data_IF_428304229509
#
_entry.id   IF_428304229509
#
_cell.length_a   1.000
_cell.length_b   1.000
_cell.length_c   1.000
_cell.angle_alpha   90.00
_cell.angle_beta   90.00
_cell.angle_gamma   90.00
#
_symmetry.space_group_name_H-M   'P 1'
#
loop_
_entity.id
_entity.type
_entity.pdbx_description
1 polymer ?
#
# COMPACT_ATOMS: atom_id res chain seq x y z
N UNK A 1 -12.55 -6.85 3.60
CA UNK A 1 -12.26 -7.46 2.21
C UNK A 1 -11.40 -5.83 1.46
N UNK A 2 -10.12 -6.06 0.91
CA UNK A 2 -9.66 -4.80 0.69
C UNK A 2 -10.18 -3.49 0.33
N UNK A 3 -11.19 -3.55 -0.54
CA UNK A 3 -12.06 -2.27 -1.13
C UNK A 3 -12.71 -2.25 0.25
N UNK A 4 -13.60 -2.56 0.76
CA UNK A 4 -14.14 -2.05 2.00
C UNK A 4 -12.93 -1.10 3.29
N UNK A 5 -12.14 -1.84 3.63
CA UNK A 5 -11.26 -1.49 4.57
C UNK A 5 -10.64 0.01 3.74
N UNK A 6 -10.06 -0.08 2.55
CA UNK A 6 -9.46 1.15 1.88
C UNK A 6 -10.69 2.27 1.62
N UNK A 7 -11.80 1.93 1.83
CA UNK A 7 -13.19 2.60 2.04
C UNK A 7 -13.29 3.70 2.72
N UNK A 8 -13.02 2.75 4.13
CA UNK A 8 -13.16 3.31 5.59
C UNK A 8 -12.14 4.58 5.83
N UNK A 9 -10.68 3.80 5.17
CA UNK A 9 -9.71 4.86 5.67
C UNK A 9 -9.45 5.73 4.63
N UNK A 10 -10.30 5.89 3.18
CA UNK A 10 -10.72 7.30 2.73
C UNK A 10 -12.13 8.24 3.47
N UNK A 11 -12.35 7.65 4.35
CA UNK A 11 -13.59 8.21 5.12
C UNK A 11 -13.58 8.87 6.65
N UNK A 12 -12.68 8.09 7.04
CA UNK A 12 -12.12 8.14 8.36
C UNK A 12 -10.91 8.62 8.78
N UNK A 13 -9.95 8.46 7.91
CA UNK A 13 -8.39 8.51 8.27
C UNK A 13 -8.10 7.22 8.59
N UNK A 14 -6.47 6.84 9.10
CA UNK A 14 -5.91 5.70 9.68
C UNK A 14 -5.29 5.23 8.70
N UNK A 15 -4.84 3.90 8.89
CA UNK A 15 -3.69 3.16 7.95
C UNK A 15 -4.34 1.54 7.81
N UNK A 16 -4.23 1.19 6.24
CA UNK A 16 -4.56 -0.22 6.11
C UNK A 16 -3.06 -0.63 5.38
N UNK A 17 -2.55 -1.95 6.16
CA UNK A 17 -1.59 -2.37 6.01
C UNK A 17 -1.98 -4.05 5.61
N UNK A 18 -1.09 -4.50 4.32
CA UNK A 18 -0.86 -6.14 3.98
C UNK A 18 0.84 -6.19 3.83
N UNK A 19 1.11 -6.37 4.77
CA UNK A 19 2.67 -6.49 5.12
C UNK A 19 3.30 -7.73 3.80
N UNK A 20 4.15 -7.82 4.06
CA UNK A 20 5.31 -9.26 3.63
C UNK A 20 4.72 -10.04 4.87
N UNK A 21 4.50 -11.64 4.44
CA UNK A 21 4.44 -12.86 5.02
C UNK A 21 6.00 -13.62 4.78
N UNK A 22 6.26 -14.39 5.89
CA UNK A 22 6.83 -15.51 6.00
C UNK A 22 7.19 -16.36 4.40
N UNK A 23 5.81 -16.62 4.31
CA UNK A 23 5.51 -17.63 2.95
C UNK A 23 5.16 -16.77 1.81
N UNK A 24 5.01 -15.40 1.91
CA UNK A 24 4.88 -14.72 0.90
C UNK A 24 5.52 -13.47 0.78
N UNK A 25 7.28 -13.28 0.72
CA UNK A 25 8.11 -12.62 0.94
C UNK A 25 8.02 -11.16 0.01
N UNK A 26 7.06 -11.35 -1.01
CA UNK A 26 6.62 -10.06 -2.30
C UNK A 26 5.17 -9.78 -1.74
N UNK A 27 4.69 -10.10 -0.60
CA UNK A 27 3.33 -9.53 -0.42
C UNK A 27 2.40 -10.53 -1.02
N UNK A 28 1.15 -10.01 -0.68
CA UNK A 28 -0.15 -10.77 -1.28
C UNK A 28 -0.78 -10.25 -2.60
N UNK A 29 -1.17 -8.50 -2.72
CA UNK A 29 -1.58 -8.15 -2.49
C UNK A 29 -0.97 -7.76 -4.68
N UNK A 30 -1.53 -7.69 -6.21
CA UNK A 30 -0.91 -7.76 -7.16
C UNK A 30 -0.72 -6.11 -7.48
N UNK A 31 0.88 -6.20 -7.47
CA UNK A 31 1.03 -4.74 -8.24
C UNK A 31 0.28 -3.62 -8.86
N UNK A 32 0.13 -4.40 -10.05
CA UNK A 32 -0.23 -3.72 -11.15
C UNK A 32 -2.16 -3.73 -10.80
N UNK A 33 -2.71 -4.77 -9.98
CA UNK A 33 -4.23 -4.80 -10.30
C UNK A 33 -4.94 -3.83 -8.73
N UNK A 34 -4.26 -4.07 -8.09
CA UNK A 34 -4.53 -3.89 -6.25
C UNK A 34 -3.59 -2.89 -5.71
N UNK A 35 -2.12 -2.76 -5.97
CA UNK A 35 -1.27 -1.86 -5.56
C UNK A 35 -1.39 -0.59 -6.07
N UNK A 36 -1.42 -0.25 -7.20
CA UNK A 36 -1.32 1.14 -8.19
C UNK A 36 -2.37 1.32 -7.96
N UNK A 37 -3.74 0.72 -8.31
CA UNK A 37 -4.72 1.57 -8.42
C UNK A 37 -5.44 2.21 -7.48
N UNK A 38 -5.18 1.40 -6.22
CA UNK A 38 -5.68 1.94 -4.88
C UNK A 38 -4.56 2.88 -4.25
N UNK A 39 -3.21 3.36 -4.37
CA UNK A 39 -2.02 3.79 -4.32
C UNK A 39 -2.42 5.41 -5.06
N UNK A 40 -2.67 5.12 -6.25
CA UNK A 40 -3.45 6.12 -7.04
C UNK A 40 -4.33 7.10 -6.73
N UNK A 41 -5.27 6.32 -6.16
CA UNK A 41 -6.61 7.16 -5.20
C UNK A 41 -6.22 7.88 -4.07
N UNK A 42 -5.28 6.89 -3.34
CA UNK A 42 -5.23 7.60 -1.82
C UNK A 42 -3.94 8.59 -1.96
N UNK A 43 -2.87 8.95 -2.92
CA UNK A 43 -2.01 9.73 -2.92
C UNK A 43 -3.03 10.81 -3.64
N UNK A 44 -3.86 10.72 -4.30
CA UNK A 44 -4.85 11.52 -4.98
C UNK A 44 -5.71 12.40 -3.93
N UNK A 45 -5.98 11.42 -3.06
CA UNK A 45 -6.97 12.19 -1.80
C UNK A 45 -6.35 12.35 -0.86
N UNK A 46 -4.97 13.00 -0.94
CA UNK A 46 -3.69 13.95 0.35
C UNK A 46 -3.16 12.68 1.25
N UNK A 47 -3.32 11.39 0.65
CA UNK A 47 -3.09 10.63 1.50
C UNK A 47 -0.89 9.76 0.71
N UNK A 48 -0.87 8.79 1.66
CA UNK A 48 0.83 8.15 1.52
C UNK A 48 0.13 6.78 1.17
N UNK A 49 0.92 5.90 -0.14
CA UNK A 49 1.03 5.04 -0.45
C UNK A 49 3.05 4.25 0.07
N UNK A 50 2.62 3.24 0.53
CA UNK A 50 4.61 2.31 0.31
C UNK A 50 4.11 0.99 -0.16
N UNK A 51 5.29 0.81 -0.50
CA UNK A 51 5.51 -0.60 -0.27
C UNK A 51 6.64 -1.13 1.17
N UNK A 52 6.89 0.25 2.13
CA UNK A 52 7.44 -0.45 3.62
C UNK A 52 8.92 0.61 2.82
N UNK A 53 9.13 0.72 1.55
CA UNK A 53 10.47 1.80 1.47
C UNK A 53 10.43 2.85 0.65
N UNK A 54 9.27 2.88 -0.70
CA UNK A 54 8.89 3.96 -1.47
C UNK A 54 7.38 3.72 -2.07
N UNK A 55 7.20 5.29 -2.57
CA UNK A 55 5.60 4.93 -3.36
C UNK A 55 5.28 3.93 -3.74
N UNK A 56 3.92 2.95 -3.33
CA UNK A 56 3.86 2.10 -4.68
C UNK A 56 3.83 2.25 -6.38
N UNK A 57 3.70 3.64 -6.17
CA UNK A 57 3.85 3.92 -7.96
C UNK A 57 5.13 4.25 -8.42
N UNK A 58 6.51 4.19 -7.49
CA UNK A 58 7.32 4.18 -7.95
C UNK A 58 8.02 2.63 -8.37
N UNK A 59 7.11 1.89 -7.93
CA UNK A 59 8.14 0.40 -8.68
C UNK A 59 7.50 0.44 -9.92
N UNK A 60 8.64 -0.93 -10.82
CA UNK A 60 8.46 -1.23 -11.90
C UNK A 60 8.22 -2.63 -11.94
N UNK A 61 7.04 -3.05 -12.45
CA UNK A 61 6.56 -4.42 -12.36
C UNK A 61 7.65 -5.08 -13.39
N UNK A 62 8.02 -6.32 -13.18
CA UNK A 62 8.78 -7.81 -14.06
C UNK A 62 8.16 -8.31 -14.85
N UNK A 63 6.68 -8.95 -13.93
CA UNK A 63 5.71 -9.47 -14.28
C UNK A 63 4.32 -8.98 -14.01
N UNK A 64 3.28 -9.66 -14.82
CA UNK A 64 1.80 -9.32 -14.71
C UNK A 64 1.35 -9.35 -13.23
N UNK A 65 1.69 -10.66 -13.03
CA UNK A 65 1.19 -10.93 -12.02
C UNK A 65 2.51 -10.59 -10.49
N UNK A 66 3.26 -9.73 -10.20
CA UNK A 66 4.06 -9.52 -9.68
C UNK A 66 2.93 -8.49 -8.29
N UNK A 67 3.46 -9.16 -6.53
CA UNK A 67 2.93 -8.98 -5.89
C UNK A 67 3.53 -7.65 -4.92
N UNK A 68 3.28 -6.94 -4.09
CA UNK A 68 3.90 -6.61 -3.36
C UNK A 68 3.10 -5.95 -1.79
N UNK A 69 4.38 -5.80 -1.03
CA UNK A 69 3.56 -4.88 0.66
C UNK A 69 2.56 -3.76 0.44
N UNK A 70 1.72 -3.53 0.65
CA UNK A 70 1.35 -2.63 1.04
C UNK A 70 0.80 -1.90 1.93
N UNK A 71 1.34 -0.89 1.94
CA UNK A 71 0.59 0.11 3.14
C UNK A 71 -0.32 1.64 2.48
N UNK A 72 -0.74 2.14 3.26
CA UNK A 72 -1.75 3.26 2.50
C UNK A 72 -2.70 3.70 3.52
N UNK A 73 -2.52 5.12 3.64
CA UNK A 73 -3.44 6.19 4.50
C UNK A 73 -2.84 7.10 4.71
N UNK A 74 -3.84 8.38 5.79
CA UNK A 74 -2.96 8.79 5.96
C UNK A 74 -1.22 9.31 6.05
N UNK A 75 -0.94 10.39 5.61
CA UNK A 75 0.66 10.49 5.02
C UNK A 75 1.67 10.43 6.19
N UNK A 76 0.97 11.27 7.18
CA UNK A 76 1.91 11.28 8.65
C UNK A 76 2.09 10.17 9.34
N UNK A 77 0.92 9.06 9.17
CA UNK A 77 0.63 7.74 10.22
C UNK A 77 1.63 6.65 8.89
N UNK A 78 1.56 6.34 7.02
CA UNK A 78 1.93 5.58 6.74
C UNK A 78 3.87 6.36 6.67
N UNK A 79 4.28 7.52 6.46
CA UNK A 79 5.13 7.71 7.07
C UNK A 79 5.84 7.30 7.83
N UNK A 80 5.26 7.68 9.41
CA UNK A 80 5.49 6.93 10.92
C UNK A 80 5.90 5.27 10.80
N UNK A 81 4.82 4.48 10.32
CA UNK A 81 5.31 3.18 9.77
C UNK A 81 6.24 3.00 9.48
N UNK A 82 6.06 3.20 8.21
CA UNK A 82 7.79 3.20 7.03
C UNK A 82 8.93 3.34 7.77
N UNK A 83 9.24 4.25 8.39
CA UNK A 83 10.50 4.48 9.34
C UNK A 83 10.43 3.31 10.58
N UNK A 84 9.40 2.96 10.94
CA UNK A 84 9.72 2.00 12.03
C UNK A 84 10.06 0.17 11.04
N UNK A 85 9.76 0.31 10.05
CA UNK A 85 9.99 -1.02 9.75
C UNK A 85 11.34 -0.84 9.45
N UNK A 86 12.02 -2.17 9.68
CA UNK A 86 13.38 -2.72 10.20
C UNK A 86 13.85 -2.59 8.29
#
# INVERSE_FOLDING_TARGET
SMIGDVNQILHYGGVFAYPAQTDAPGGKLRQQFEGFPIGYIIECAGGRSSDGEQSLLSGTPEDIHDRVPVYIGNDSLVESLEARLD
#
